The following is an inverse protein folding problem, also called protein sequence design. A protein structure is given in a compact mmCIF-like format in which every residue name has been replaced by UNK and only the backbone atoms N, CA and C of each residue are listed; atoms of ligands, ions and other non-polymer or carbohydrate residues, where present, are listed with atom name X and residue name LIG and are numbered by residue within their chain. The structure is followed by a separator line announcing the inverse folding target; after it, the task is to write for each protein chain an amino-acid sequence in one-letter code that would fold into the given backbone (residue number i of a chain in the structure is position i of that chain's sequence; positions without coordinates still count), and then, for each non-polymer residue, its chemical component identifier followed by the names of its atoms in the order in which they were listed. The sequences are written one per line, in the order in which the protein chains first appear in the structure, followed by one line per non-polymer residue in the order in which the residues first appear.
data_IF_645290834048
#
_entry.id   IF_645290834048
#
_cell.length_a   1.000
_cell.length_b   1.000
_cell.length_c   1.000
_cell.angle_alpha   90.00
_cell.angle_beta   90.00
_cell.angle_gamma   90.00
#
_symmetry.space_group_name_H-M   'P 1'
#
loop_
_entity.id
_entity.type
_entity.pdbx_description
1 polymer ?
#
# COMPACT_ATOMS: atom_id res chain seq x y z
N UNK A 1 -11.21 3.67 -5.87
CA UNK A 1 -12.14 3.24 -5.33
C UNK A 1 -12.29 1.51 -4.90
N UNK A 2 -11.38 1.43 -4.71
CA UNK A 2 -10.96 -0.13 -3.95
C UNK A 2 -9.72 0.21 -2.84
N UNK A 3 -8.99 1.19 -3.15
CA UNK A 3 -7.50 1.07 -2.53
C UNK A 3 -7.38 2.49 -1.80
N UNK A 4 -8.95 3.30 -1.66
CA UNK A 4 -9.06 4.07 -0.56
C UNK A 4 -9.80 3.78 0.96
N UNK A 5 -10.48 2.26 0.40
CA UNK A 5 -11.42 1.21 1.16
C UNK A 5 -10.63 0.58 2.02
N UNK A 6 -9.89 -0.10 1.46
CA UNK A 6 -8.87 -1.12 1.85
C UNK A 6 -7.73 -0.21 2.90
N UNK A 7 -7.68 1.09 2.73
CA UNK A 7 -6.55 1.58 3.22
C UNK A 7 -7.83 2.28 4.57
N UNK A 8 -8.73 2.36 4.92
CA UNK A 8 -9.80 2.55 6.07
C UNK A 8 -10.16 3.48 5.55
N UNK A 9 -10.26 4.33 4.48
CA UNK A 9 -12.03 5.41 4.16
C UNK A 9 -11.06 6.45 4.62
N UNK A 10 -9.75 6.74 4.68
CA UNK A 10 -9.27 7.91 5.03
C UNK A 10 -9.40 8.28 6.75
N UNK A 11 -9.77 7.08 7.38
CA UNK A 11 -9.90 7.64 8.78
C UNK A 11 -8.70 7.17 9.72
N UNK A 12 -7.55 6.44 8.72
CA UNK A 12 -6.67 6.21 9.58
C UNK A 12 -5.30 7.12 8.85
N UNK A 13 -4.82 7.31 10.36
CA UNK A 13 -3.56 8.80 9.93
C UNK A 13 -1.88 8.02 9.70
N UNK A 14 -1.58 7.92 8.62
CA UNK A 14 -0.28 6.85 8.19
C UNK A 14 0.72 7.54 8.76
N UNK A 15 0.87 8.65 8.97
CA UNK A 15 1.98 9.72 9.22
C UNK A 15 3.00 8.72 10.21
N UNK A 16 4.23 8.32 9.99
CA UNK A 16 5.78 7.97 10.88
C UNK A 16 4.93 6.47 11.37
N UNK A 17 4.35 6.06 10.74
CA UNK A 17 3.80 4.08 10.78
C UNK A 17 4.65 3.67 10.13
N UNK A 18 4.84 2.22 10.54
CA UNK A 18 5.53 1.41 9.47
C UNK A 18 3.97 0.23 8.86
N UNK A 19 4.11 0.27 7.64
CA UNK A 19 2.73 -0.45 7.21
C UNK A 19 3.37 -1.89 6.28
N UNK A 20 3.04 -2.87 6.43
CA UNK A 20 2.73 -4.08 5.72
C UNK A 20 1.68 -4.13 4.78
N UNK A 21 2.17 -4.21 2.91
CA UNK A 21 0.93 -4.51 2.08
C UNK A 21 1.29 -6.26 1.66
N UNK A 22 0.45 -7.13 1.77
CA UNK A 22 0.44 -8.38 1.45
C UNK A 22 -0.10 -8.13 -0.03
N UNK A 23 0.42 -8.89 -0.96
CA UNK A 23 -0.42 -8.77 -2.09
C UNK A 23 0.00 -7.14 -3.09
N UNK A 24 -0.78 -6.91 -3.76
CA UNK A 24 -1.22 -5.23 -4.59
C UNK A 24 0.20 -5.12 -5.67
N UNK A 25 0.51 -6.51 -6.20
CA UNK A 25 1.13 -6.08 -7.32
C UNK A 25 0.66 -5.01 -8.69
N UNK A 26 -0.25 -4.52 -8.44
CA UNK A 26 -0.55 -3.48 -9.42
C UNK A 26 -0.35 -1.99 -8.68
N UNK A 27 0.49 -1.42 -7.46
CA UNK A 27 0.89 -0.94 -7.05
C UNK A 27 -0.20 0.02 -6.70
N UNK A 28 -1.04 0.30 -6.73
CA UNK A 28 -1.88 1.29 -6.30
C UNK A 28 -2.03 1.26 -4.75
N UNK A 29 -1.78 0.70 -4.02
CA UNK A 29 -2.10 0.82 -2.30
C UNK A 29 -0.41 1.61 -2.25
N UNK A 30 0.44 0.82 -2.33
CA UNK A 30 2.01 1.50 -2.59
C UNK A 30 1.59 2.99 -2.76
N UNK A 31 1.46 3.53 -4.19
CA UNK A 31 1.29 4.51 -4.24
C UNK A 31 0.55 5.34 -3.89
N UNK A 32 -0.91 4.85 -2.98
CA UNK A 32 -1.80 5.78 -2.79
C UNK A 32 -0.90 6.00 -1.08
N UNK A 33 -0.61 5.48 -0.42
CA UNK A 33 -0.17 5.42 1.01
C UNK A 33 1.13 6.03 0.88
N UNK A 34 2.14 5.95 0.06
CA UNK A 34 3.17 7.44 0.15
C UNK A 34 3.00 8.38 0.25
N UNK A 35 2.53 8.82 -0.14
CA UNK A 35 2.04 10.27 0.11
C UNK A 35 1.27 10.69 1.68
N UNK A 36 0.90 9.69 1.97
CA UNK A 36 0.58 10.04 3.35
C UNK A 36 1.65 10.33 4.02
N UNK A 37 2.50 10.04 4.19
CA UNK A 37 3.94 9.98 4.98
C UNK A 37 3.90 8.74 6.19
N UNK A 38 4.16 7.99 5.21
CA UNK A 38 5.01 6.27 6.41
C UNK A 38 6.49 6.55 6.62
N UNK A 39 6.42 6.17 7.64
CA UNK A 39 7.97 5.78 7.87
C UNK A 39 9.03 4.62 7.33
N UNK A 40 7.85 3.19 6.66
CA UNK A 40 8.07 2.26 6.32
C UNK A 40 7.15 1.94 5.23
N UNK A 41 6.91 1.45 4.22
CA UNK A 41 5.98 0.64 3.30
C UNK A 41 7.34 -0.52 3.27
N UNK A 42 6.28 -2.01 3.53
CA UNK A 42 7.13 -3.24 2.88
C UNK A 42 5.74 -3.92 2.26
N UNK A 43 6.34 -3.77 1.03
CA UNK A 43 5.31 -4.74 -0.01
C UNK A 43 5.67 -6.05 -0.10
N UNK A 44 4.59 -6.98 0.25
CA UNK A 44 5.18 -8.79 -0.31
C UNK A 44 4.19 -9.31 -1.15
N UNK A 45 4.61 -9.65 -2.38
CA UNK A 45 3.91 -10.43 -3.33
C UNK A 45 4.46 -11.71 -3.62
N UNK A 46 3.65 -12.52 -3.78
CA UNK A 46 4.28 -14.28 -4.16
C UNK A 46 4.56 -14.60 -5.62
N UNK A 47 4.21 -13.50 -6.14
CA UNK A 47 4.28 -13.74 -7.33
C UNK A 47 5.23 -12.46 -8.36
N UNK A 48 6.36 -12.32 -8.38
CA UNK A 48 7.42 -11.81 -9.47
C UNK A 48 6.69 -11.30 -10.69
N UNK A 49 5.68 -12.44 -11.18
CA UNK A 49 5.19 -12.17 -13.12
C UNK A 49 4.12 -11.15 -12.55
N UNK A 50 3.69 -10.84 -11.99
CA UNK A 50 2.20 -9.73 -11.47
C UNK A 50 2.74 -8.37 -10.98
N UNK A 51 4.25 -8.10 -11.10
CA UNK A 51 4.86 -6.70 -10.65
C UNK A 51 5.56 -6.38 -11.96
N UNK A 52 6.08 -7.27 -13.01
CA UNK A 52 6.53 -6.64 -14.34
C UNK A 52 5.31 -6.26 -15.18
N UNK A 53 3.68 -6.74 -15.09
CA UNK A 53 2.90 -6.76 -16.33
C UNK A 53 2.33 -5.51 -15.83
#
# INVERSE_FOLDING_TARGET
PYTVAITGDGKVDYRGKTVLILGGGDGGILNYLKDKGPKMITMIDIDEMVIEA
#
